data_IF_468093249943
#
_entry.id   IF_468093249943
#
_cell.length_a   1.000
_cell.length_b   1.000
_cell.length_c   1.000
_cell.angle_alpha   90.00
_cell.angle_beta   90.00
_cell.angle_gamma   90.00
#
_symmetry.space_group_name_H-M   'P 1'
#
loop_
_entity.id
_entity.type
_entity.pdbx_description
1 polymer ?
#
# COMPACT_ATOMS: atom_id res chain seq x y z
N UNK A 1 1.22 -10.61 13.06
CA UNK A 1 0.45 -9.50 13.01
C UNK A 1 0.62 -9.01 11.13
N UNK A 2 0.45 -8.32 10.91
CA UNK A 2 0.42 -7.29 9.59
C UNK A 2 -0.07 -6.17 9.52
N UNK A 3 1.04 -5.43 8.80
CA UNK A 3 1.16 -3.85 8.11
C UNK A 3 0.42 -3.27 6.73
N UNK A 4 -0.47 -2.58 7.16
CA UNK A 4 -0.93 -1.62 6.06
C UNK A 4 -0.47 -0.80 5.57
N UNK A 5 -1.01 0.65 4.63
CA UNK A 5 -0.89 1.88 4.14
C UNK A 5 -1.80 2.38 3.07
N UNK A 6 -1.95 3.61 3.50
CA UNK A 6 -3.45 4.30 3.08
C UNK A 6 -4.62 3.41 3.73
N UNK A 7 -5.49 3.66 2.14
CA UNK A 7 -6.57 3.02 2.03
C UNK A 7 -6.66 2.10 1.09
N UNK A 8 -6.51 0.86 0.71
CA UNK A 8 -7.00 -0.37 -0.14
C UNK A 8 -7.88 -1.13 0.26
N UNK A 9 -9.61 -0.68 1.02
CA UNK A 9 -10.25 -1.35 1.49
C UNK A 9 -11.58 -1.16 0.53
N UNK A 10 -13.25 -1.66 1.24
CA UNK A 10 -13.98 -1.14 0.37
C UNK A 10 -14.38 0.26 0.25
N UNK A 11 -14.17 1.14 0.77
CA UNK A 11 -14.73 2.91 0.57
C UNK A 11 -13.43 3.58 -0.66
N UNK A 12 -12.27 2.82 -0.85
CA UNK A 12 -11.71 3.17 -1.92
C UNK A 12 -12.04 2.29 -3.08
N UNK A 13 -12.50 1.02 -3.50
CA UNK A 13 -12.19 0.37 -3.98
C UNK A 13 -14.05 -0.18 -4.87
N UNK A 14 -15.00 -0.05 -3.88
CA UNK A 14 -16.73 0.01 -3.85
C UNK A 14 -16.78 -1.45 -3.60
N UNK A 15 -16.50 -2.31 -2.89
CA UNK A 15 -16.67 -3.37 -2.70
C UNK A 15 -15.90 -4.37 -1.59
N UNK A 16 -15.40 -5.06 -1.46
CA UNK A 16 -14.72 -6.11 -0.94
C UNK A 16 -13.15 -5.33 -0.60
N UNK A 17 -12.60 -4.58 -1.03
CA UNK A 17 -11.33 -4.18 -0.77
C UNK A 17 -10.45 -5.24 -2.07
N UNK A 18 -9.17 -4.37 -1.85
CA UNK A 18 -8.10 -5.24 -2.34
C UNK A 18 -7.16 -5.65 -0.99
N UNK A 19 -6.22 -4.52 -0.85
CA UNK A 19 -5.56 -5.18 0.27
C UNK A 19 -5.85 -5.10 1.22
N UNK A 20 -7.12 -4.34 2.17
CA UNK A 20 -7.88 -4.89 3.29
C UNK A 20 -8.69 -6.27 3.36
N UNK A 21 -9.23 -6.31 1.57
CA UNK A 21 -9.85 -7.67 1.56
C UNK A 21 -9.28 -8.44 1.49
N UNK A 22 -7.56 -9.04 1.48
CA UNK A 22 -7.04 -9.89 1.48
C UNK A 22 -6.58 -9.64 2.97
N UNK A 23 -6.67 -8.94 3.45
CA UNK A 23 -6.42 -8.81 5.19
C UNK A 23 -7.50 -9.47 6.32
N UNK A 24 -8.94 -9.39 5.82
CA UNK A 24 -9.91 -9.50 6.35
C UNK A 24 -10.35 -11.05 5.97
N UNK A 25 -9.73 -11.47 4.58
CA UNK A 25 -10.25 -12.59 4.65
C UNK A 25 -9.21 -13.46 5.16
N UNK A 26 -8.08 -13.15 5.64
CA UNK A 26 -6.51 -13.79 6.08
C UNK A 26 -7.34 -13.48 7.63
N UNK A 27 -7.97 -12.75 8.65
CA UNK A 27 -8.55 -12.42 9.58
C UNK A 27 -9.31 -13.27 10.11
N UNK A 28 -10.38 -13.95 9.07
CA UNK A 28 -11.51 -14.52 9.11
C UNK A 28 -11.16 -16.20 9.15
N UNK A 29 -9.68 -16.48 8.39
CA UNK A 29 -9.15 -17.90 8.45
C UNK A 29 -8.28 -17.91 9.58
N UNK A 30 -8.31 -17.00 10.52
CA UNK A 30 -7.23 -16.76 11.89
C UNK A 30 -5.86 -16.99 11.45
N UNK A 31 -5.62 -16.32 10.41
CA UNK A 31 -3.93 -16.18 10.10
C UNK A 31 -3.37 -14.71 10.40
N UNK A 32 -4.19 -13.54 10.48
CA UNK A 32 -4.48 -12.32 10.90
C UNK A 32 -4.76 -12.19 12.24
N UNK A 33 -3.86 -11.76 12.66
CA UNK A 33 -4.64 -11.33 14.65
C UNK A 33 -4.60 -10.24 14.81
N UNK A 34 -3.59 -9.37 14.14
CA UNK A 34 -3.29 -8.06 14.63
C UNK A 34 -2.94 -6.72 13.40
N UNK A 35 -3.63 -5.84 12.97
CA UNK A 35 -3.43 -4.95 11.62
C UNK A 35 -2.95 -3.50 12.89
N UNK A 36 -1.58 -3.04 12.27
CA UNK A 36 -1.26 -1.87 12.29
C UNK A 36 -0.79 -1.32 10.91
N UNK A 37 -1.57 -0.03 10.84
CA UNK A 37 -2.40 0.84 10.14
C UNK A 37 -1.23 2.31 10.12
N UNK A 38 -1.15 2.60 9.19
CA UNK A 38 0.07 3.65 9.07
C UNK A 38 -1.16 4.76 8.94
N UNK A 39 -0.82 6.16 9.46
CA UNK A 39 -1.85 7.28 9.68
C UNK A 39 -2.04 7.93 8.45
N UNK A 40 -1.47 7.45 7.68
CA UNK A 40 -0.45 8.52 6.15
C UNK A 40 -1.07 10.13 5.55
N UNK A 41 0.22 10.36 6.05
CA UNK A 41 0.50 11.40 5.92
C UNK A 41 0.70 11.80 4.12
N UNK A 42 -0.24 13.56 4.04
CA UNK A 42 -1.13 14.12 4.61
C UNK A 42 -2.40 13.86 5.16
N UNK A 43 -2.94 13.34 4.21
CA UNK A 43 -4.33 13.42 4.02
C UNK A 43 -4.91 11.72 4.98
N UNK A 44 -4.21 11.47 5.95
CA UNK A 44 -4.59 10.67 6.72
C UNK A 44 -5.54 9.17 6.30
N UNK A 45 -5.53 9.24 5.57
CA UNK A 45 -6.34 7.88 4.91
C UNK A 45 -6.22 6.80 5.96
N UNK A 46 -5.15 6.43 6.18
CA UNK A 46 -4.65 5.21 7.29
C UNK A 46 -5.51 5.52 8.33
N UNK A 47 -5.81 6.79 9.04
CA UNK A 47 -6.57 7.04 10.38
C UNK A 47 -8.21 7.72 9.91
N UNK A 48 -8.20 7.49 8.69
CA UNK A 48 -9.68 8.50 8.45
C UNK A 48 -10.41 6.70 8.13
N UNK A 49 -10.04 6.23 7.51
CA UNK A 49 -10.89 5.13 6.31
C UNK A 49 -10.14 3.77 7.14
N UNK A 50 -9.16 3.43 6.93
CA UNK A 50 -8.34 2.21 7.09
C UNK A 50 -8.74 1.74 8.56
N UNK A 51 -8.74 2.68 9.59
CA UNK A 51 -8.55 2.41 10.91
C UNK A 51 -10.20 1.82 11.07
N UNK A 52 -10.79 2.61 10.87
CA UNK A 52 -12.68 2.81 10.84
C UNK A 52 -12.79 1.58 10.14
N UNK A 53 -12.66 1.14 8.61
CA UNK A 53 -13.20 -0.09 8.21
C UNK A 53 -12.83 -1.29 9.32
N UNK A 54 -11.26 -1.33 9.71
CA UNK A 54 -10.95 -2.84 9.94
C UNK A 54 -11.92 -2.17 11.25
N UNK A 55 -11.79 -1.41 11.72
CA UNK A 55 -12.79 -1.62 13.58
C UNK A 55 -13.85 -2.04 13.69
N UNK A 56 -14.80 -1.45 12.41
CA UNK A 56 -16.28 -2.00 11.70
C UNK A 56 -16.33 -3.53 11.67
N UNK A 57 -15.40 -3.92 10.91
CA UNK A 57 -14.91 -5.33 10.74
C UNK A 57 -14.82 -6.45 11.83
N UNK A 58 -14.51 -5.84 12.94
CA UNK A 58 -13.85 -6.66 14.56
C UNK A 58 -12.89 -6.94 14.41
N UNK A 59 -11.81 -6.14 13.27
CA UNK A 59 -10.82 -6.72 13.29
C UNK A 59 -9.74 -5.64 13.80
N UNK A 60 -8.97 -6.34 15.14
CA UNK A 60 -7.85 -5.62 15.48
C UNK A 60 -7.04 -5.01 14.71
N UNK A 61 -6.88 -3.41 15.55
CA UNK A 61 -5.95 -2.67 14.60
C UNK A 61 -5.63 -1.72 15.40
N UNK A 62 -4.28 -1.65 15.64
CA UNK A 62 -3.40 -0.18 15.90
C UNK A 62 -3.01 0.65 14.63
N UNK A 63 -3.15 2.36 15.07
CA UNK A 63 -3.08 2.99 14.53
C UNK A 63 -1.83 3.73 14.79
N UNK A 64 -0.84 3.98 13.71
CA UNK A 64 0.39 4.18 13.92
C UNK A 64 1.04 5.64 12.99
N UNK A 65 2.23 6.53 13.56
CA UNK A 65 2.42 7.47 12.66
C UNK A 65 3.81 6.46 11.85
N UNK A 66 3.35 7.16 10.23
CA UNK A 66 4.11 6.59 9.26
C UNK A 66 5.78 5.93 9.93
N UNK A 67 5.93 7.10 10.12
CA UNK A 67 7.63 6.87 10.64
C UNK A 67 7.92 5.97 11.68
N UNK A 68 6.86 5.56 12.62
CA UNK A 68 7.24 4.40 13.29
C UNK A 68 6.74 2.54 12.79
N UNK A 69 6.77 2.33 11.43
CA UNK A 69 7.07 1.83 10.98
C UNK A 69 7.72 0.24 10.83
N UNK A 70 9.68 1.59 10.78
CA UNK A 70 10.17 -0.09 11.00
C UNK A 70 10.31 -0.19 12.49
N UNK A 71 10.32 0.68 13.41
CA UNK A 71 10.33 0.38 14.69
C UNK A 71 9.47 -1.05 15.01
N UNK A 72 7.93 -0.87 14.84
CA UNK A 72 6.87 -1.74 14.73
C UNK A 72 7.70 -3.38 13.91
N UNK A 73 8.16 -3.14 13.14
CA UNK A 73 8.53 -4.65 12.53
C UNK A 73 9.42 -4.87 12.98
N UNK A 74 10.63 -4.22 13.84
CA UNK A 74 11.39 -4.84 15.34
C UNK A 74 11.02 -5.59 16.11
N UNK A 75 9.79 -4.78 16.99
CA UNK A 75 9.48 -4.57 18.28
C UNK A 75 8.14 -5.61 17.88
N UNK A 76 7.52 -6.12 17.01
CA UNK A 76 5.78 -6.16 17.40
C UNK A 76 5.70 -7.67 16.02
N UNK A 77 7.05 -7.85 15.69
CA UNK A 77 6.61 -9.37 14.85
C UNK A 77 5.67 -9.72 13.62
N UNK A 78 5.82 -8.34 12.80
CA UNK A 78 5.41 -8.43 12.02
C UNK A 78 5.58 -9.05 11.08
N UNK A 79 5.11 -9.76 10.31
CA UNK A 79 5.60 -11.24 9.22
C UNK A 79 5.39 -10.40 7.55
N UNK A 80 3.69 -9.51 7.32
CA UNK A 80 3.62 -9.26 5.94
C UNK A 80 3.62 -7.77 5.91
N UNK A 81 4.32 -6.95 4.74
CA UNK A 81 3.23 -5.46 4.64
C UNK A 81 2.25 -5.88 3.76
N UNK A 82 1.31 -5.42 3.85
CA UNK A 82 -0.10 -5.60 2.42
C UNK A 82 -0.20 -4.43 2.28
N UNK A 83 -0.52 -3.87 0.85
CA UNK A 83 -0.64 -3.12 0.13
C UNK A 83 -1.56 -2.84 -1.08
N UNK A 84 -2.27 -1.91 -1.45
CA UNK A 84 -2.67 -1.54 -2.69
C UNK A 84 -2.00 -1.08 -3.56
N UNK A 85 -2.74 -0.50 -4.81
CA UNK A 85 -1.55 0.44 -5.71
C UNK A 85 -2.53 1.35 -6.40
N UNK A 86 -1.86 2.16 -7.00
CA UNK A 86 -2.42 3.19 -7.85
C UNK A 86 -2.36 2.77 -9.43
N UNK A 87 -0.79 2.50 -9.49
CA UNK A 87 -0.71 2.38 -10.58
C UNK A 87 0.63 1.30 -10.84
N UNK A 88 0.68 -0.06 -12.11
CA UNK A 88 1.56 -0.68 -11.56
C UNK A 88 2.45 -1.04 -12.97
N UNK A 89 3.43 -0.91 -13.30
CA UNK A 89 3.79 -0.53 -14.96
C UNK A 89 4.92 -2.49 -15.36
N UNK A 90 4.56 -2.43 -16.44
CA UNK A 90 4.86 -3.48 -17.23
C UNK A 90 6.26 -4.36 -16.44
N UNK A 91 7.19 -3.78 -15.78
CA UNK A 91 8.23 -4.37 -15.08
C UNK A 91 7.68 -4.94 -13.82
N UNK A 92 6.64 -4.75 -13.62
CA UNK A 92 5.95 -5.05 -11.51
C UNK A 92 6.47 -3.74 -10.68
N UNK A 93 7.17 -2.67 -11.30
CA UNK A 93 7.38 -1.50 -10.78
C UNK A 93 5.86 -0.97 -9.99
N UNK A 94 5.60 -0.34 -8.72
CA UNK A 94 4.53 -0.55 -8.14
C UNK A 94 4.26 1.68 -8.07
N UNK A 95 3.47 2.34 -8.35
CA UNK A 95 2.87 3.44 -7.52
C UNK A 95 2.20 3.26 -6.67
N UNK A 96 2.33 3.91 -5.62
CA UNK A 96 1.24 4.03 -4.44
C UNK A 96 1.25 5.05 -3.63
N UNK A 97 0.43 4.99 -2.39
CA UNK A 97 -0.02 6.46 -1.58
C UNK A 97 1.95 6.74 -1.33
N UNK A 98 2.45 7.97 -1.32
CA UNK A 98 3.57 8.17 -0.44
C UNK A 98 3.90 7.60 0.70
N UNK A 99 5.00 7.04 0.92
CA UNK A 99 5.37 6.38 2.09
C UNK A 99 4.87 5.16 2.17
N UNK A 100 4.79 4.37 0.63
CA UNK A 100 4.52 2.92 0.29
C UNK A 100 6.01 2.30 0.02
N UNK A 101 7.29 2.91 -0.83
CA UNK A 101 8.14 2.99 -1.05
C UNK A 101 9.20 2.69 0.61
N UNK A 102 9.30 4.11 1.50
CA UNK A 102 9.63 3.51 2.27
C UNK A 102 9.41 1.98 3.28
N UNK A 103 8.13 1.84 3.24
CA UNK A 103 7.92 0.76 4.05
C UNK A 103 8.20 -0.67 3.56
N UNK A 104 8.35 -0.93 2.02
CA UNK A 104 9.51 -2.23 0.84
C UNK A 104 10.80 -2.04 1.90
N UNK A 105 11.61 -0.88 1.41
CA UNK A 105 12.74 -0.60 1.78
C UNK A 105 12.80 -1.54 3.50
N UNK A 106 11.59 -0.97 4.63
CA UNK A 106 11.98 -0.92 6.09
C UNK A 106 11.98 -2.96 6.35
N UNK A 107 10.86 -3.18 5.32
CA UNK A 107 10.33 -4.55 5.15
C UNK A 107 11.83 -5.47 4.94
N UNK A 108 11.70 -5.30 3.47
CA UNK A 108 12.91 -6.02 3.27
C UNK A 108 14.23 -6.12 4.31
N UNK A 109 14.64 -5.21 4.89
CA UNK A 109 15.71 -4.67 5.67
C UNK A 109 15.22 -5.67 6.96
N UNK A 110 14.19 -5.75 7.74
CA UNK A 110 13.56 -6.49 8.41
C UNK A 110 13.23 -7.88 8.12
N UNK A 111 13.26 -8.20 6.96
CA UNK A 111 12.57 -9.78 6.68
C UNK A 111 11.24 -9.88 6.57
N UNK A 112 10.69 -8.97 7.11
CA UNK A 112 9.20 -8.72 6.33
C UNK A 112 8.93 -8.78 4.89
N UNK A 113 7.98 -9.55 4.47
CA UNK A 113 7.53 -9.76 3.19
C UNK A 113 6.25 -8.64 2.57
N UNK A 114 6.69 -8.36 2.06
CA UNK A 114 5.92 -7.49 0.60
C UNK A 114 5.01 -7.69 -0.32
N UNK A 115 3.43 -7.91 -0.41
CA UNK A 115 2.58 -7.82 -0.75
C UNK A 115 1.88 -6.45 -1.41
N UNK A 116 1.77 -6.46 -3.16
CA UNK A 116 1.24 -5.40 -3.41
C UNK A 116 -0.58 -6.32 -4.20
N UNK A 117 -1.76 -5.67 -3.54
CA UNK A 117 -2.89 -6.31 -4.02
C UNK A 117 -3.50 -5.45 -4.59
N UNK A 118 -4.40 -5.44 -6.13
CA UNK A 118 -4.66 -4.67 -7.02
C UNK A 118 -5.73 -5.26 -8.15
N UNK A 119 -6.54 -4.84 -8.38
CA UNK A 119 -7.25 -5.14 -9.62
C UNK A 119 -6.29 -5.16 -11.09
N UNK A 120 -6.29 -6.13 -12.08
CA UNK A 120 -5.64 -6.03 -13.05
C UNK A 120 -5.81 -4.62 -13.91
N UNK A 121 -6.95 -4.75 -13.96
CA UNK A 121 -7.11 -3.13 -14.59
C UNK A 121 -5.98 -2.25 -14.43
N UNK A 122 -5.21 -2.27 -13.04
CA UNK A 122 -4.04 -1.03 -12.30
C UNK A 122 -2.97 -1.03 -13.39
N UNK A 123 -2.85 -2.36 -13.62
CA UNK A 123 -1.24 -2.49 -14.31
C UNK A 123 -1.43 -2.29 -15.64
N UNK A 124 -0.80 -0.74 -16.07
CA UNK A 124 -0.65 -0.29 -17.26
C UNK A 124 0.96 -0.86 -18.27
N UNK A 125 0.31 -2.04 -19.64
CA UNK A 125 1.17 -2.86 -20.13
C UNK A 125 2.26 -1.69 -21.05
N UNK A 126 1.58 -0.54 -21.17
CA UNK A 126 2.34 0.81 -21.90
C UNK A 126 3.47 1.33 -21.35
N UNK A 127 3.61 0.98 -19.95
CA UNK A 127 4.62 1.72 -19.60
C UNK A 127 5.64 0.52 -19.24
N UNK A 128 6.73 1.13 -19.40
CA UNK A 128 7.93 -0.50 -19.46
C UNK A 128 8.62 -0.27 -18.05
N UNK A 129 8.79 0.50 -17.09
CA UNK A 129 8.81 0.90 -15.58
C UNK A 129 8.26 1.77 -14.82
N UNK A 130 8.32 1.76 -13.85
CA UNK A 130 7.92 2.21 -12.94
C UNK A 130 8.72 3.85 -13.34
N UNK A 131 9.84 4.56 -13.64
CA UNK A 131 10.51 5.24 -13.56
C UNK A 131 9.48 6.72 -15.10
N UNK A 132 8.86 5.93 -15.82
CA UNK A 132 7.42 6.25 -16.41
C UNK A 132 6.30 6.95 -16.02
N UNK A 133 6.00 6.87 -14.80
CA UNK A 133 4.85 6.55 -14.26
C UNK A 133 4.93 8.24 -13.44
N UNK A 134 3.90 9.34 -13.90
CA UNK A 134 4.23 10.77 -13.30
C UNK A 134 4.09 10.57 -12.00
N UNK A 135 4.42 11.39 -11.17
CA UNK A 135 4.68 11.15 -9.94
C UNK A 135 3.73 12.78 -9.68
N UNK A 136 2.70 12.81 -9.31
CA UNK A 136 1.58 14.23 -8.52
C UNK A 136 2.42 14.52 -7.58
N UNK A 137 3.25 16.02 -7.67
CA UNK A 137 2.79 17.02 -6.37
C UNK A 137 2.28 17.78 -6.28
N UNK A 138 1.88 17.97 -5.34
CA UNK A 138 -0.06 18.60 -4.75
C UNK A 138 0.72 20.00 -3.52
N UNK A 139 -0.19 20.57 -3.65
CA UNK A 139 -0.25 21.81 -3.03
C UNK A 139 0.67 21.47 -1.35
N UNK A 140 1.85 22.30 -0.94
CA UNK A 140 2.05 21.91 0.20
C UNK A 140 1.89 22.23 1.70
N UNK A 141 0.35 23.19 1.36
CA UNK A 141 -0.38 24.01 2.44
C UNK A 141 -0.74 22.13 2.74
N UNK A 142 -1.28 21.17 2.09
CA UNK A 142 -1.88 20.11 2.75
C UNK A 142 -0.87 19.57 4.05
N UNK A 143 0.59 19.84 3.63
CA UNK A 143 1.87 19.33 4.87
C UNK A 143 1.79 20.35 6.06
N UNK A 144 1.30 21.78 5.62
CA UNK A 144 1.53 23.01 6.33
C UNK A 144 0.21 23.03 7.34
N UNK A 145 -1.04 21.92 7.47
CA UNK A 145 -2.12 22.60 7.66
C UNK A 145 -2.29 20.93 8.46
N UNK A 146 -3.12 21.55 9.30
CA UNK A 146 -3.76 19.93 9.72
C UNK A 146 -5.49 20.43 10.39
N UNK A 147 -6.41 19.62 9.62
CA UNK A 147 -7.99 20.18 9.93
C UNK A 147 -8.56 21.74 10.17
N UNK A 148 -7.80 22.26 9.04
CA UNK A 148 -7.84 23.75 8.92
C UNK A 148 -7.12 24.73 9.79
N UNK A 149 -5.58 23.80 10.39
CA UNK A 149 -5.20 24.62 11.54
C UNK A 149 -4.00 25.00 11.09
N UNK A 150 -3.02 25.59 10.95
CA UNK A 150 -1.44 25.34 10.64
C UNK A 150 -0.97 25.11 11.92
N UNK A 151 0.23 23.95 11.53
CA UNK A 151 0.25 23.10 12.33
C UNK A 151 2.09 23.19 12.00
N UNK A 152 2.68 24.12 10.71
CA UNK A 152 3.84 24.10 10.77
C UNK A 152 4.51 25.36 10.74
N UNK A 153 5.83 25.89 11.04
CA UNK A 153 6.52 27.37 10.62
C UNK A 153 6.14 27.67 8.81
N UNK A 154 6.08 28.59 8.56
CA UNK A 154 6.03 29.44 7.53
C UNK A 154 6.94 29.23 6.57
N UNK A 155 7.40 28.37 5.71
CA UNK A 155 7.80 27.20 4.86
C UNK A 155 7.86 26.81 3.46
N UNK A 156 8.86 26.69 2.66
CA UNK A 156 8.53 25.70 1.54
C UNK A 156 8.01 24.24 1.75
N UNK A 157 7.10 23.94 1.18
CA UNK A 157 7.09 22.51 1.69
C UNK A 157 6.45 21.42 -0.05
N UNK A 158 7.60 20.57 -0.29
CA UNK A 158 7.57 19.32 -1.35
C UNK A 158 6.37 18.42 -0.91
N UNK A 159 5.32 18.02 -1.71
CA UNK A 159 4.83 17.30 -1.13
C UNK A 159 3.98 16.23 -2.74
N UNK A 160 4.83 15.58 -2.83
CA UNK A 160 4.75 14.29 -3.85
C UNK A 160 3.76 13.48 -2.93
N UNK A 161 2.60 12.75 -3.57
CA UNK A 161 1.72 12.47 -3.32
C UNK A 161 1.59 10.71 -3.32
N UNK A 162 2.55 10.45 -4.25
CA UNK A 162 2.73 8.86 -4.41
C UNK A 162 4.45 8.95 -4.46
N UNK A 163 4.64 7.11 -4.72
CA UNK A 163 6.18 6.83 -4.64
C UNK A 163 6.05 5.75 -5.53
N UNK A 164 6.75 5.40 -6.37
CA UNK A 164 7.07 4.25 -6.98
C UNK A 164 8.03 3.48 -5.70
N UNK A 165 7.83 1.56 -5.82
CA UNK A 165 8.39 0.70 -5.00
C UNK A 165 8.95 -0.47 -6.41
N UNK A 166 10.37 -0.43 -6.33
CA UNK A 166 10.74 -1.37 -7.63
C UNK A 166 10.39 -2.51 -7.47
N UNK A 167 9.59 -3.63 -8.24
CA UNK A 167 9.61 -4.39 -8.62
C UNK A 167 10.59 -5.83 -7.63
N UNK A 168 11.85 -5.22 -7.29
CA UNK A 168 12.39 -6.46 -6.50
C UNK A 168 12.25 -6.01 -5.02
N UNK A 169 11.55 -5.37 -4.39
CA UNK A 169 11.38 -4.86 -3.56
C UNK A 169 9.83 -5.58 -3.01
N UNK A 170 9.24 -6.25 -4.14
CA UNK A 170 7.90 -6.89 -3.88
C UNK A 170 8.07 -8.39 -3.96
N UNK A 171 7.75 -9.08 -2.66
CA UNK A 171 7.84 -10.44 -2.53
C UNK A 171 6.31 -11.21 -3.56
N UNK A 172 4.92 -10.46 -3.28
CA UNK A 172 3.81 -10.81 -3.87
C UNK A 172 3.01 -9.77 -4.66
N UNK A 173 2.44 -9.78 -5.83
CA UNK A 173 1.65 -9.11 -6.35
C UNK A 173 0.33 -10.08 -6.45
N UNK A 174 -0.65 -9.63 -6.57
CA UNK A 174 -1.63 -10.54 -6.34
C UNK A 174 -2.97 -9.43 -7.22
N UNK A 175 -3.58 -10.23 -7.88
CA UNK A 175 -4.83 -9.37 -8.92
C UNK A 175 -6.06 -10.98 -8.97
N UNK A 176 -7.09 -10.70 -9.22
CA UNK A 176 -8.07 -11.41 -9.59
C UNK A 176 -7.45 -12.71 -10.72
N UNK A 177 -6.43 -12.27 -11.61
CA UNK A 177 -6.07 -12.95 -12.64
C UNK A 177 -4.59 -14.07 -11.88
N UNK A 178 -4.72 -14.12 -10.40
CA UNK A 178 -3.48 -14.23 -10.27
C UNK A 178 -2.56 -13.71 -8.96
N UNK A 179 -1.52 -14.95 -8.79
CA UNK A 179 -0.87 -14.49 -8.14
C UNK A 179 0.69 -14.31 -8.62
N UNK A 180 1.42 -13.36 -8.60
CA UNK A 180 2.88 -13.39 -9.63
C UNK A 180 3.89 -13.24 -7.90
N UNK A 181 4.75 -14.31 -8.02
CA UNK A 181 5.47 -14.23 -7.05
C UNK A 181 7.05 -13.38 -7.57
N UNK A 182 7.56 -12.39 -7.12
CA UNK A 182 8.97 -11.47 -7.82
C UNK A 182 8.62 -11.09 -8.59
N UNK A 183 7.63 -9.91 -9.19
CA UNK A 183 7.11 -9.65 -10.38
C UNK A 183 8.35 -9.26 -11.20
N UNK A 184 8.85 -9.77 -12.58
CA UNK A 184 8.93 -9.25 -13.35
C UNK A 184 8.36 -8.78 -14.87
N UNK A 185 9.10 -8.23 -15.64
CA UNK A 185 8.01 -7.97 -16.47
C UNK A 185 7.76 -9.31 -17.68
N UNK A 186 8.16 -10.49 -17.92
CA UNK A 186 8.03 -11.95 -18.38
C UNK A 186 6.78 -12.63 -17.13
N UNK A 187 6.81 -12.22 -16.14
CA UNK A 187 6.03 -12.78 -15.52
C UNK A 187 4.58 -11.67 -15.36
N UNK A 188 4.52 -10.49 -15.53
CA UNK A 188 3.70 -9.45 -15.66
C UNK A 188 2.66 -9.92 -17.16
N UNK A 189 3.75 -9.88 -18.43
CA UNK A 189 3.59 -9.81 -19.48
C UNK A 189 2.49 -11.76 -19.39
N UNK A 190 2.71 -12.33 -18.78
CA UNK A 190 2.18 -13.93 -18.33
C UNK A 190 0.73 -13.74 -17.92
N UNK A 191 1.19 -13.11 -16.76
CA UNK A 191 -0.54 -12.81 -15.83
C UNK A 191 -1.37 -11.97 -16.96
N UNK A 192 -0.93 -11.35 -17.37
CA UNK A 192 -1.67 -10.39 -18.42
C UNK A 192 -2.68 -11.29 -19.67
N UNK A 193 -2.36 -12.35 -19.54
CA UNK A 193 -2.61 -12.94 -21.24
C UNK A 193 -3.39 -14.24 -20.11
N UNK A 194 -3.64 -14.31 -18.94
CA UNK A 194 -4.63 -15.54 -18.10
C UNK A 194 -6.20 -14.46 -18.52
N UNK A 195 -6.53 -15.40 -18.19
CA UNK A 195 -8.26 -15.73 -17.94
C UNK A 195 -8.80 -14.91 -16.46
N UNK A 196 -9.61 -14.20 -16.17
CA UNK A 196 -9.93 -13.66 -14.51
C UNK A 196 -9.75 -14.96 -14.01
N UNK A 197 -9.69 -15.23 -13.03
CA UNK A 197 -10.05 -16.37 -12.30
C UNK A 197 -11.46 -16.48 -11.37
N UNK A 198 -12.30 -17.15 -11.72
CA UNK A 198 -14.20 -17.36 -11.09
C UNK A 198 -14.11 -17.65 -10.23
#
# INVERSE_FOLDING_TARGET
PVMTHCNAGALATGGFGTALGVIRAAYLEGLVEHVYADETRPWLQGSRLTAWELACDGVPVSLNADSAAAHLMKTKGITWVIVGADRIAANGDVANKIGTYQLAVNAMHHGVRFMVVAPSSTIDMSLESGDEIPIEERDGGELLELAGQRIAADVPALNPVFDVTPADLIDYLVTEKGVVERPDAAKMAQLMCRKRLH
#
